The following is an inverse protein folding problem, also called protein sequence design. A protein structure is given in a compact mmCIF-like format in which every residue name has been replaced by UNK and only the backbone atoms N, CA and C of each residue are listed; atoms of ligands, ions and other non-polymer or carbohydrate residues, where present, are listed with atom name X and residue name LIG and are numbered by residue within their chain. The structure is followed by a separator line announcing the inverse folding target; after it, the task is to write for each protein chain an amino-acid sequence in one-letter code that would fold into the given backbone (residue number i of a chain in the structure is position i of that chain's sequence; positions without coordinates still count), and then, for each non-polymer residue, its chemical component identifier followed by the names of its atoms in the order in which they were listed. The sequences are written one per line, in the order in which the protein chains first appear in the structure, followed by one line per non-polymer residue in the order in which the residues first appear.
data_IF_435982092156
#
_entry.id   IF_435982092156
#
_cell.length_a   1.000
_cell.length_b   1.000
_cell.length_c   1.000
_cell.angle_alpha   90.00
_cell.angle_beta   90.00
_cell.angle_gamma   90.00
#
_symmetry.space_group_name_H-M   'P 1'
#
loop_
_entity.id
_entity.type
_entity.pdbx_description
1 polymer ?
#
# COMPACT_ATOMS: atom_id res chain seq x y z
N UNK A 1 24.81 32.58 46.07
CA UNK A 1 25.83 32.14 45.53
C UNK A 1 25.14 30.61 44.93
N UNK A 2 25.01 30.20 43.80
CA UNK A 2 24.61 28.71 43.30
C UNK A 2 23.03 28.33 43.82
N UNK A 3 22.36 28.43 42.37
CA UNK A 3 22.22 27.68 41.11
C UNK A 3 21.93 26.33 41.54
N UNK A 4 20.17 25.79 41.37
CA UNK A 4 19.71 24.67 40.35
C UNK A 4 19.92 23.63 41.05
N UNK A 5 18.75 22.75 40.68
CA UNK A 5 18.19 22.28 39.21
C UNK A 5 17.34 21.58 39.30
N UNK A 6 15.97 21.65 38.96
CA UNK A 6 14.94 20.73 38.38
C UNK A 6 15.49 20.01 37.15
N UNK A 7 15.15 18.62 37.14
CA UNK A 7 15.21 17.96 36.28
C UNK A 7 14.94 16.53 36.71
N UNK A 8 14.04 15.69 35.88
CA UNK A 8 13.26 15.17 35.35
C UNK A 8 13.14 13.72 34.92
N UNK A 9 11.84 13.30 35.16
CA UNK A 9 11.52 12.00 35.07
C UNK A 9 11.44 11.27 33.60
N UNK A 10 12.43 10.08 33.48
CA UNK A 10 12.75 9.41 32.29
C UNK A 10 11.66 8.34 32.36
N UNK A 11 10.90 8.33 31.62
CA UNK A 11 9.89 7.14 31.17
C UNK A 11 10.64 6.98 30.42
N UNK A 12 10.60 5.55 30.50
CA UNK A 12 11.38 4.22 29.47
C UNK A 12 10.33 4.29 28.98
N UNK A 13 10.71 5.07 27.19
CA UNK A 13 9.82 4.31 26.42
C UNK A 13 9.89 3.36 26.06
N UNK A 14 8.70 1.84 25.96
CA UNK A 14 8.67 0.98 25.23
C UNK A 14 8.46 1.01 23.58
N UNK A 15 10.11 1.39 23.19
CA UNK A 15 9.91 1.29 21.59
C UNK A 15 9.44 0.02 20.51
N UNK A 16 8.23 0.20 20.44
CA UNK A 16 7.74 -0.52 18.95
C UNK A 16 7.14 0.59 18.24
N UNK A 17 7.50 1.00 16.88
CA UNK A 17 7.13 1.20 15.84
C UNK A 17 8.80 2.46 15.97
N UNK A 18 9.26 1.98 14.75
CA UNK A 18 9.02 2.08 13.22
C UNK A 18 9.56 0.97 12.24
N UNK A 19 8.65 0.46 11.35
CA UNK A 19 9.47 -0.21 10.33
C UNK A 19 8.61 -0.10 8.86
N UNK A 20 8.93 1.17 8.63
CA UNK A 20 8.55 1.75 6.51
C UNK A 20 9.84 1.93 6.09
N UNK A 21 10.18 2.00 5.00
CA UNK A 21 9.26 1.53 3.96
C UNK A 21 10.00 0.38 3.14
N UNK A 22 9.30 0.02 2.39
CA UNK A 22 9.46 -1.68 1.30
C UNK A 22 10.63 -1.74 0.60
N UNK A 23 11.01 -0.02 0.75
CA UNK A 23 13.15 0.06 0.04
C UNK A 23 14.01 -0.14 1.14
N UNK A 24 13.87 -0.80 2.26
CA UNK A 24 14.62 -1.34 2.94
C UNK A 24 14.81 -2.81 2.82
N UNK A 25 15.35 -3.71 1.90
CA UNK A 25 15.41 -5.33 1.72
C UNK A 25 15.59 -6.12 3.21
N UNK A 26 16.03 -5.06 4.43
CA UNK A 26 16.03 -5.73 5.62
C UNK A 26 14.55 -6.24 6.25
N UNK A 27 13.85 -4.69 6.51
CA UNK A 27 12.57 -4.44 6.81
C UNK A 27 11.52 -5.53 6.27
N UNK A 28 11.54 -5.90 4.87
CA UNK A 28 10.56 -6.60 4.07
C UNK A 28 10.65 -7.52 4.07
N UNK A 29 12.00 -8.27 4.15
CA UNK A 29 12.16 -9.58 4.27
C UNK A 29 11.62 -10.15 6.60
N UNK A 30 12.06 -9.44 7.01
CA UNK A 30 11.20 -9.43 8.54
C UNK A 30 9.75 -9.71 8.63
N UNK A 31 9.10 -8.78 7.79
CA UNK A 31 7.48 -8.32 7.55
C UNK A 31 7.36 -9.83 6.63
N UNK A 32 7.76 -10.14 5.35
CA UNK A 32 7.60 -11.18 4.91
C UNK A 32 7.56 -12.85 5.80
N UNK A 33 8.42 -12.98 6.57
CA UNK A 33 8.83 -13.97 7.48
C UNK A 33 7.73 -13.78 8.69
N UNK A 34 7.28 -13.03 9.22
CA UNK A 34 6.15 -12.93 10.24
C UNK A 34 5.57 -13.29 10.42
N UNK A 35 5.12 -14.24 11.54
CA UNK A 35 3.99 -15.13 12.02
C UNK A 35 2.60 -13.63 13.11
N UNK A 36 1.70 -13.93 12.63
CA UNK A 36 1.09 -13.29 12.87
C UNK A 36 -0.57 -14.09 13.39
N UNK A 37 -1.10 -14.31 14.20
CA UNK A 37 -2.51 -14.52 14.52
C UNK A 37 -3.85 -13.38 14.18
N UNK A 38 -4.58 -14.40 13.56
CA UNK A 38 -5.90 -13.55 13.53
C UNK A 38 -6.58 -13.59 14.61
N UNK A 39 -6.58 -13.72 15.61
CA UNK A 39 -7.51 -13.89 16.79
C UNK A 39 -7.14 -12.20 17.63
N UNK A 40 -6.84 -11.60 16.56
CA UNK A 40 -6.50 -9.74 17.56
C UNK A 40 -7.90 -8.77 17.45
N UNK A 41 -7.49 -8.79 18.98
CA UNK A 41 -8.25 -7.47 18.78
C UNK A 41 -6.98 -6.22 18.77
N UNK A 42 -6.81 -6.64 17.69
CA UNK A 42 -5.76 -5.01 17.16
C UNK A 42 -7.03 -4.46 16.30
N UNK A 43 -6.92 -2.93 16.93
CA UNK A 43 -7.69 -2.10 16.21
C UNK A 43 -6.90 -1.29 14.99
N UNK A 44 -7.40 -0.90 14.05
CA UNK A 44 -6.59 0.27 13.30
C UNK A 44 -6.92 1.52 14.26
N UNK A 45 -6.20 2.68 14.35
CA UNK A 45 -6.26 4.06 15.17
C UNK A 45 -6.82 4.54 14.27
N UNK A 46 -7.61 5.91 15.20
CA UNK A 46 -8.71 7.28 14.47
C UNK A 46 -7.49 7.95 13.27
N UNK A 47 -6.37 8.18 13.11
CA UNK A 47 -5.65 8.92 12.27
C UNK A 47 -5.36 7.80 10.77
N UNK A 48 -5.47 6.39 11.47
CA UNK A 48 -4.93 5.54 10.28
C UNK A 48 -6.32 5.63 9.67
N UNK A 49 -7.63 5.02 10.15
CA UNK A 49 -8.65 5.10 9.44
C UNK A 49 -9.22 6.52 8.94
N UNK A 50 -8.93 7.14 9.60
CA UNK A 50 -9.13 8.41 8.62
C UNK A 50 -8.59 8.90 7.46
N UNK A 51 -7.02 8.37 7.49
CA UNK A 51 -5.94 8.09 6.53
C UNK A 51 -6.46 7.20 4.96
N UNK A 52 -7.01 5.98 5.61
CA UNK A 52 -7.77 4.80 5.15
C UNK A 52 -9.16 5.46 4.50
N UNK A 53 -9.81 6.48 5.04
CA UNK A 53 -10.92 6.68 4.36
C UNK A 53 -10.94 7.95 3.49
N UNK A 54 -10.33 9.17 3.79
CA UNK A 54 -9.80 9.70 2.65
C UNK A 54 -9.41 9.39 1.46
N UNK A 55 -8.09 7.91 1.43
CA UNK A 55 -7.53 7.08 0.44
C UNK A 55 -8.51 7.33 -0.68
N UNK A 56 -10.17 6.10 0.13
CA UNK A 56 -10.97 5.38 -0.56
C UNK A 56 -11.86 6.55 -1.17
N UNK A 57 -12.00 7.80 -0.50
CA UNK A 57 -12.41 8.63 -1.10
C UNK A 57 -11.88 9.26 -2.44
N UNK A 58 -10.35 9.48 -2.69
CA UNK A 58 -9.69 10.01 -3.33
C UNK A 58 -9.79 9.24 -4.86
N UNK A 59 -9.53 7.77 -4.39
CA UNK A 59 -9.73 6.88 -5.13
C UNK A 59 -10.94 6.83 -6.16
N UNK A 60 -11.75 6.66 -5.19
CA UNK A 60 -13.34 6.97 -6.09
C UNK A 60 -13.51 7.85 -6.67
N UNK A 61 -13.18 9.45 -6.79
CA UNK A 61 -13.12 10.41 -7.07
C UNK A 61 -11.83 10.61 -8.42
N UNK A 62 -11.11 9.49 -8.42
CA UNK A 62 -10.13 9.75 -9.77
C UNK A 62 -10.80 8.41 -10.80
N UNK A 63 -11.61 7.35 -10.41
CA UNK A 63 -12.29 6.71 -11.36
C UNK A 63 -12.54 7.65 -12.28
N UNK A 64 -13.17 8.60 -12.14
CA UNK A 64 -14.07 9.28 -13.40
C UNK A 64 -12.35 9.91 -14.70
N UNK A 65 -11.42 10.11 -14.14
CA UNK A 65 -10.43 10.96 -14.52
C UNK A 65 -9.50 9.85 -15.12
N UNK A 66 -9.47 9.02 -14.86
CA UNK A 66 -9.05 7.78 -15.74
C UNK A 66 -9.96 7.13 -17.16
N UNK A 67 -11.57 7.17 -16.26
CA UNK A 67 -12.32 7.04 -18.08
C UNK A 67 -12.18 8.18 -19.03
N UNK A 68 -11.95 9.21 -18.52
CA UNK A 68 -11.49 10.67 -19.32
C UNK A 68 -10.57 10.15 -20.25
N UNK A 69 -9.71 9.57 -19.09
CA UNK A 69 -8.02 9.45 -20.10
C UNK A 69 -8.39 7.53 -21.49
N UNK A 70 -9.00 7.08 -20.37
CA UNK A 70 -9.29 6.03 -21.59
C UNK A 70 -10.17 6.62 -23.49
N UNK A 71 -10.94 7.31 -22.39
CA UNK A 71 -12.03 8.12 -24.16
C UNK A 71 -10.90 8.62 -24.72
N UNK A 72 -10.13 9.75 -24.75
CA UNK A 72 -9.23 10.46 -24.82
C UNK A 72 -8.09 9.80 -25.84
N UNK A 73 -7.13 8.59 -25.35
CA UNK A 73 -6.61 7.51 -25.87
C UNK A 73 -5.35 8.31 -24.78
N UNK A 74 -5.66 8.63 -24.10
CA UNK A 74 -4.12 9.11 -23.13
C UNK A 74 -3.32 8.14 -22.60
N UNK A 75 -2.30 8.39 -23.00
CA UNK A 75 -1.20 7.59 -22.38
C UNK A 75 -0.50 7.85 -20.67
N UNK A 76 -0.15 7.34 -20.63
CA UNK A 76 0.76 7.70 -18.96
C UNK A 76 1.84 7.13 -18.82
N UNK A 77 3.22 7.78 -18.67
CA UNK A 77 4.68 7.21 -18.63
C UNK A 77 5.25 7.26 -17.14
N UNK A 78 5.65 5.92 -16.92
CA UNK A 78 6.21 5.19 -15.70
C UNK A 78 7.09 4.85 -15.69
N UNK A 79 7.88 4.79 -14.75
CA UNK A 79 9.09 3.24 -14.38
C UNK A 79 9.12 2.87 -14.08
N UNK A 80 9.45 1.71 -13.33
CA UNK A 80 9.40 0.65 -12.52
C UNK A 80 10.91 -0.03 -12.06
N UNK A 81 11.37 -1.23 -10.94
CA UNK A 81 11.58 -2.59 -11.18
C UNK A 81 11.17 -3.21 -10.35
N UNK A 82 11.80 -4.46 -11.04
CA UNK A 82 11.53 -5.97 -10.93
C UNK A 82 12.79 -6.51 -10.18
N UNK A 83 12.64 -7.45 -8.70
CA UNK A 83 13.49 -8.40 -8.70
C UNK A 83 12.74 -9.99 -8.49
N UNK A 84 13.23 -10.77 -9.02
CA UNK A 84 12.06 -11.92 -9.40
C UNK A 84 12.97 -13.55 -8.46
N UNK A 85 11.72 -14.53 -7.95
CA UNK A 85 12.83 -15.16 -7.59
C UNK A 85 13.85 -16.29 -7.88
N UNK A 86 14.06 -16.62 -9.41
CA UNK A 86 14.93 -16.51 -10.19
C UNK A 86 16.08 -15.51 -10.45
N UNK A 87 16.08 -14.46 -10.06
CA UNK A 87 16.91 -13.55 -10.21
C UNK A 87 16.82 -12.25 -8.69
N UNK A 88 17.88 -12.51 -8.06
CA UNK A 88 18.39 -11.95 -6.90
C UNK A 88 18.90 -10.09 -7.17
N UNK A 89 18.88 -10.08 -8.28
CA UNK A 89 19.42 -8.66 -8.87
C UNK A 89 17.71 -7.82 -8.92
N UNK A 90 17.59 -6.41 -8.80
CA UNK A 90 16.84 -5.91 -9.19
C UNK A 90 17.18 -5.38 -10.43
N UNK A 91 16.19 -5.81 -11.50
CA UNK A 91 15.94 -4.95 -12.85
C UNK A 91 15.68 -3.88 -12.56
N UNK A 92 15.87 -2.80 -13.27
CA UNK A 92 15.30 -1.48 -13.40
C UNK A 92 14.62 -1.85 -14.76
N UNK A 93 13.45 -0.75 -14.51
CA UNK A 93 13.17 -0.68 -16.26
C UNK A 93 12.56 0.22 -16.13
N UNK A 94 13.49 1.03 -17.29
CA UNK A 94 13.32 2.38 -17.79
C UNK A 94 11.96 3.23 -18.29
N UNK A 95 11.78 4.56 -18.49
CA UNK A 95 10.79 4.73 -18.59
C UNK A 95 10.18 4.56 -19.80
N UNK A 96 8.53 3.72 -19.66
CA UNK A 96 7.57 3.35 -20.19
C UNK A 96 6.22 3.87 -20.23
N UNK A 97 5.68 3.90 -21.59
CA UNK A 97 4.43 4.41 -21.36
C UNK A 97 3.32 3.29 -21.94
N UNK A 98 2.21 3.79 -21.12
CA UNK A 98 0.75 2.50 -21.13
C UNK A 98 -0.19 3.59 -21.19
N UNK A 99 -1.07 3.20 -22.42
CA UNK A 99 -2.59 3.77 -22.52
C UNK A 99 -3.68 3.09 -21.70
N UNK A 100 -4.94 3.81 -21.46
CA UNK A 100 -5.65 3.40 -20.27
C UNK A 100 -6.61 2.85 -21.27
N UNK A 101 -7.34 2.16 -20.61
CA UNK A 101 -8.37 1.40 -20.70
C UNK A 101 -9.69 1.23 -19.85
N UNK A 102 -10.80 1.40 -20.80
CA UNK A 102 -11.74 1.12 -19.87
C UNK A 102 -12.81 0.04 -20.25
N UNK A 103 -12.78 -0.93 -20.04
CA UNK A 103 -13.41 -2.00 -20.01
C UNK A 103 -15.16 -2.26 -19.11
N UNK A 104 -15.44 -1.03 -19.31
CA UNK A 104 -17.13 -0.65 -18.71
C UNK A 104 -17.25 -0.78 -17.47
N UNK A 105 -16.22 -1.98 -16.79
CA UNK A 105 -16.29 -2.31 -15.00
C UNK A 105 -14.56 -2.55 -14.72
N UNK A 106 -14.08 -2.22 -15.46
CA UNK A 106 -12.44 -2.45 -14.91
C UNK A 106 -11.97 -1.34 -15.45
N UNK A 107 -10.90 -1.16 -14.89
CA UNK A 107 -9.98 0.42 -15.75
C UNK A 107 -8.85 -0.42 -15.83
N UNK A 108 -8.27 -0.61 -16.75
CA UNK A 108 -7.04 -1.02 -17.08
C UNK A 108 -5.72 -0.38 -17.77
N UNK A 109 -4.63 -0.82 -17.29
CA UNK A 109 -3.47 -0.41 -18.79
C UNK A 109 -3.57 -0.91 -19.75
N UNK A 110 -3.21 -0.63 -20.89
CA UNK A 110 -2.96 -1.28 -22.16
C UNK A 110 -2.03 -2.70 -22.05
N UNK A 111 -1.73 -3.16 -22.85
CA UNK A 111 -0.81 -4.49 -22.44
C UNK A 111 0.51 -4.07 -23.10
N UNK A 112 1.09 -4.10 -22.04
CA UNK A 112 2.61 -3.97 -22.57
C UNK A 112 3.54 -4.52 -21.69
N UNK A 113 4.81 -5.90 -22.14
CA UNK A 113 5.62 -6.62 -21.40
C UNK A 113 5.81 -5.31 -20.07
N UNK A 114 6.78 -4.23 -20.27
CA UNK A 114 7.29 -3.75 -19.53
C UNK A 114 6.46 -3.29 -18.35
N UNK A 115 5.11 -3.22 -18.15
CA UNK A 115 3.96 -2.47 -17.12
C UNK A 115 3.68 -4.07 -16.51
N UNK A 116 4.78 -4.02 -15.22
CA UNK A 116 4.22 -5.04 -14.09
C UNK A 116 3.19 -5.30 -13.65
N UNK A 117 2.24 -3.78 -13.52
CA UNK A 117 0.79 -4.18 -12.85
C UNK A 117 0.10 -3.43 -13.98
N UNK A 118 -1.11 -4.45 -14.24
CA UNK A 118 -1.89 -4.35 -15.60
C UNK A 118 -3.33 -3.54 -14.79
N UNK A 119 -3.70 -3.42 -13.74
CA UNK A 119 -4.63 -2.65 -13.24
C UNK A 119 -4.94 -1.42 -12.39
N UNK A 120 -5.73 -0.66 -13.08
CA UNK A 120 -5.74 0.84 -12.46
C UNK A 120 -6.31 0.35 -11.01
N UNK A 121 -5.87 0.81 -9.68
CA UNK A 121 -6.19 0.71 -8.43
C UNK A 121 -7.27 1.80 -8.48
N UNK A 122 -8.25 1.29 -7.59
CA UNK A 122 -9.90 2.20 -7.57
C UNK A 122 -10.61 1.87 -6.40
N UNK A 123 -10.92 2.32 -5.59
CA UNK A 123 -12.15 2.51 -4.52
C UNK A 123 -12.77 1.05 -4.38
N UNK A 124 -13.42 0.00 -5.34
CA UNK A 124 -13.90 -0.52 -5.57
C UNK A 124 -13.27 -2.14 -6.27
N UNK A 125 -12.03 -2.07 -6.41
CA UNK A 125 -11.56 -3.69 -6.84
C UNK A 125 -10.31 -3.99 -5.59
N UNK A 126 -10.12 -5.35 -5.90
CA UNK A 126 -9.76 -5.97 -5.25
C UNK A 126 -9.55 -5.98 -3.65
N UNK A 127 -8.47 -5.98 -2.90
CA UNK A 127 -8.21 -5.92 -1.17
C UNK A 127 -9.05 -4.25 -1.65
N UNK A 128 -8.64 -3.56 -1.89
CA UNK A 128 -9.17 -1.92 -1.82
C UNK A 128 -9.83 -2.27 -1.83
N UNK A 129 -11.48 -2.74 -1.93
CA UNK A 129 -13.08 -2.46 -2.34
C UNK A 129 -13.40 -3.19 -0.66
N UNK A 130 -12.61 -4.38 -0.31
CA UNK A 130 -12.40 -5.10 1.21
C UNK A 130 -11.90 -4.00 2.38
N UNK A 131 -10.73 -3.54 2.05
CA UNK A 131 -10.25 -2.19 3.06
C UNK A 131 -11.26 -1.14 3.31
N UNK A 132 -11.99 -0.46 2.22
CA UNK A 132 -12.57 0.56 2.19
C UNK A 132 -13.73 -0.06 2.48
N UNK A 133 -14.37 -0.74 2.60
CA UNK A 133 -16.20 -1.32 2.91
C UNK A 133 -15.56 -1.09 4.46
N UNK A 134 -14.82 -2.08 4.64
CA UNK A 134 -14.16 -2.46 6.37
C UNK A 134 -13.96 -1.29 7.02
N UNK A 135 -13.49 -0.29 6.53
CA UNK A 135 -13.45 0.91 7.50
C UNK A 135 -14.68 1.86 7.87
N UNK A 136 -15.04 2.14 6.49
CA UNK A 136 -16.85 2.60 6.41
C UNK A 136 -17.78 2.12 7.45
N UNK A 137 -17.96 0.95 7.14
CA UNK A 137 -19.23 0.53 8.04
C UNK A 137 -18.41 0.02 9.73
N UNK A 138 -17.08 0.09 9.47
CA UNK A 138 -16.82 0.12 11.45
C UNK A 138 -17.31 1.80 11.95
N UNK A 139 -16.68 2.53 11.21
CA UNK A 139 -16.96 4.11 11.13
C UNK A 139 -18.33 4.39 11.69
N UNK A 140 -19.51 4.05 10.70
CA UNK A 140 -20.85 4.27 10.59
C UNK A 140 -21.43 3.49 11.58
N UNK A 141 -20.88 2.59 11.98
CA UNK A 141 -21.41 1.89 13.35
C UNK A 141 -20.98 2.49 14.93
N UNK A 142 -19.78 3.54 14.76
CA UNK A 142 -19.24 4.07 15.82
C UNK A 142 -18.38 3.31 16.21
N UNK A 143 -17.59 1.93 15.94
CA UNK A 143 -16.82 0.84 16.21
C UNK A 143 -15.36 1.29 15.25
N UNK A 144 -14.32 1.35 16.14
CA UNK A 144 -12.84 1.18 15.57
C UNK A 144 -13.06 -0.36 14.39
N UNK A 145 -12.38 -0.03 13.60
CA UNK A 145 -12.35 -0.95 12.95
C UNK A 145 -10.78 -1.93 13.01
N UNK A 146 -11.04 -3.25 12.69
CA UNK A 146 -10.02 -4.34 13.45
C UNK A 146 -8.80 -3.72 12.15
N UNK A 147 -8.02 -4.03 12.62
CA UNK A 147 -6.45 -4.24 11.93
C UNK A 147 -6.66 -5.36 10.77
N UNK A 148 -7.55 -6.23 11.02
CA UNK A 148 -7.27 -7.69 10.13
C UNK A 148 -8.46 -7.90 9.44
N UNK A 149 -8.52 -8.20 8.19
CA UNK A 149 -9.99 -8.71 7.50
C UNK A 149 -9.61 -9.70 7.51
N UNK A 150 -10.59 -10.66 7.22
CA UNK A 150 -10.96 -12.01 6.85
C UNK A 150 -11.94 -12.18 5.67
N UNK A 151 -11.74 -11.62 4.42
CA UNK A 151 -12.07 -12.06 3.20
C UNK A 151 -11.43 -13.18 2.00
N UNK A 152 -12.36 -14.78 1.73
CA UNK A 152 -12.06 -15.44 1.48
C UNK A 152 -11.11 -16.41 1.85
N UNK A 153 -9.94 -16.56 1.41
CA UNK A 153 -9.09 -17.78 2.14
C UNK A 153 -8.62 -17.48 2.74
N UNK A 154 -7.75 -16.34 3.16
CA UNK A 154 -6.44 -15.34 3.37
C UNK A 154 -6.86 -14.22 4.12
N UNK A 155 -6.62 -13.95 5.07
CA UNK A 155 -6.43 -12.50 5.99
C UNK A 155 -5.46 -11.52 5.93
N UNK A 156 -5.74 -10.50 5.92
CA UNK A 156 -5.04 -9.21 5.43
C UNK A 156 -4.70 -8.17 6.94
N UNK A 157 -3.94 -8.13 6.39
CA UNK A 157 -3.41 -6.85 7.73
C UNK A 157 -3.25 -5.50 7.48
N UNK A 158 -3.60 -4.74 7.45
CA UNK A 158 -3.90 -3.18 6.76
C UNK A 158 -2.97 -2.05 8.25
N UNK A 159 -1.95 -1.24 7.29
CA UNK A 159 -1.48 -0.34 7.68
C UNK A 159 -1.82 0.89 6.63
N UNK A 160 -2.17 2.21 7.34
CA UNK A 160 -2.09 3.31 6.55
C UNK A 160 -1.10 4.70 7.37
N UNK A 161 -0.76 5.24 6.61
CA UNK A 161 0.23 6.72 7.09
C UNK A 161 -0.35 7.85 6.15
N UNK A 162 -0.31 8.79 6.89
CA UNK A 162 -0.56 9.88 6.55
C UNK A 162 0.64 10.77 5.90
N UNK A 163 -0.07 11.85 4.71
CA UNK A 163 1.21 12.47 4.43
C UNK A 163 2.55 13.04 5.23
N UNK A 164 3.49 13.25 5.12
CA UNK A 164 4.58 13.84 5.74
C UNK A 164 4.75 12.58 6.99
N UNK A 165 3.97 11.61 7.38
CA UNK A 165 4.65 10.70 8.02
C UNK A 165 6.05 9.94 7.63
N UNK A 166 6.97 9.78 8.10
CA UNK A 166 8.49 9.54 7.77
C UNK A 166 8.79 8.33 7.35
N UNK A 167 7.18 7.22 7.48
CA UNK A 167 7.06 6.02 6.71
C UNK A 167 6.34 6.30 5.72
N UNK A 168 5.75 7.13 5.24
CA UNK A 168 5.53 7.54 3.80
C UNK A 168 6.45 8.05 3.18
N UNK A 169 7.26 7.66 2.17
CA UNK A 169 8.15 7.95 1.24
C UNK A 169 8.49 9.41 1.10
N UNK A 170 7.14 10.07 0.77
CA UNK A 170 6.99 11.44 0.33
C UNK A 170 5.85 12.57 1.14
N UNK A 171 5.82 13.65 1.11
CA UNK A 171 5.66 14.46 2.07
C UNK A 171 4.01 15.08 1.33
N UNK A 172 3.95 13.96 0.34
CA UNK A 172 2.57 14.49 -0.56
C UNK A 172 1.89 13.24 -0.82
N UNK A 173 2.23 12.24 -0.07
CA UNK A 173 1.70 11.38 -0.21
C UNK A 173 0.73 10.47 1.24
N UNK A 174 -0.68 9.92 0.86
CA UNK A 174 -0.65 8.91 1.58
C UNK A 174 -0.54 7.41 1.52
N UNK A 175 -0.47 6.51 2.13
CA UNK A 175 0.58 5.08 2.09
C UNK A 175 -0.41 4.32 2.51
N UNK A 176 -1.07 3.22 2.03
CA UNK A 176 -1.26 2.11 2.34
C UNK A 176 -0.49 0.49 2.21
N UNK A 177 -0.70 -0.18 3.06
CA UNK A 177 0.45 -1.26 3.19
C UNK A 177 -0.55 -2.59 3.56
N UNK A 178 -1.03 -3.55 2.73
CA UNK A 178 -1.62 -4.37 2.85
C UNK A 178 -0.57 -5.99 2.93
N UNK A 179 -0.73 -6.39 3.91
CA UNK A 179 0.19 -7.98 4.36
C UNK A 179 -0.40 -8.86 4.35
N UNK A 180 -0.97 -10.11 3.50
CA UNK A 180 -1.78 -11.15 3.11
C UNK A 180 -0.77 -12.09 3.74
N UNK A 181 -1.57 -13.18 4.51
CA UNK A 181 -0.95 -14.30 4.64
C UNK A 181 -1.43 -15.77 4.31
N UNK A 182 -0.51 -16.80 4.59
CA UNK A 182 -0.98 -18.36 4.31
C UNK A 182 -1.17 -18.81 6.05
N UNK A 183 -2.32 -20.07 5.96
CA UNK A 183 -2.08 -20.50 7.39
C UNK A 183 -1.15 -21.27 7.73
N UNK A 184 -0.40 -21.01 9.08
CA UNK A 184 0.99 -21.93 9.31
C UNK A 184 0.67 -23.18 10.24
N UNK A 185 -0.03 -22.53 11.53
CA UNK A 185 -0.69 -23.53 12.53
C UNK A 185 -1.79 -22.65 12.88
N UNK A 186 -2.79 -23.56 13.71
CA UNK A 186 -4.56 -23.04 14.33
C UNK A 186 -4.18 -21.94 13.92
N UNK A 187 -4.86 -20.43 14.40
CA UNK A 187 -5.17 -19.24 14.18
C UNK A 187 -3.59 -18.54 13.38
N UNK A 188 -2.76 -18.88 13.40
CA UNK A 188 -0.91 -18.51 13.31
C UNK A 188 -0.81 -18.56 11.81
N UNK A 189 -0.99 -17.64 11.00
CA UNK A 189 -0.40 -17.14 9.90
C UNK A 189 0.98 -16.71 8.76
N UNK A 190 1.66 -17.14 8.56
CA UNK A 190 2.85 -16.43 8.11
C UNK A 190 2.43 -15.92 6.78
N UNK A 191 2.97 -14.39 7.40
CA UNK A 191 2.75 -13.28 6.06
C UNK A 191 3.19 -14.04 4.74
N UNK A 192 3.03 -13.76 3.40
CA UNK A 192 3.75 -14.21 2.33
C UNK A 192 3.63 -12.86 1.07
N UNK A 193 2.48 -12.06 1.41
CA UNK A 193 2.16 -10.90 0.28
C UNK A 193 2.56 -9.45 1.44
N UNK A 194 3.37 -8.47 0.73
CA UNK A 194 2.93 -7.17 0.98
C UNK A 194 2.55 -6.71 -0.18
N UNK A 195 1.59 -5.59 -0.31
CA UNK A 195 1.40 -4.66 -1.40
C UNK A 195 1.64 -3.40 -1.00
N UNK A 196 1.96 -2.26 -1.45
CA UNK A 196 2.04 -0.88 -0.70
C UNK A 196 1.18 0.16 -2.24
N UNK A 197 1.00 0.90 -1.62
CA UNK A 197 0.44 2.06 -2.70
C UNK A 197 0.26 3.27 -2.00
N UNK A 198 1.41 4.41 -2.80
CA UNK A 198 1.35 5.64 -2.43
C UNK A 198 0.53 6.38 -3.37
N UNK A 199 -0.36 7.32 -2.54
CA UNK A 199 -1.76 8.20 -3.40
C UNK A 199 -1.52 9.33 -3.67
N UNK A 200 -1.25 10.03 -4.36
CA UNK A 200 -1.17 11.58 -4.17
C UNK A 200 -1.91 12.13 -3.28
N UNK A 201 -1.44 12.83 -2.29
CA UNK A 201 -2.68 13.68 -1.11
C UNK A 201 -2.76 15.18 -1.59
N UNK A 202 -1.86 15.87 -2.38
CA UNK A 202 -2.26 17.36 -3.11
C UNK A 202 -3.45 17.46 -3.36
N UNK A 203 -4.14 18.43 -2.36
CA UNK A 203 -5.24 19.10 -2.44
C UNK A 203 -5.26 20.02 -4.16
N UNK A 204 -4.09 20.43 -4.08
CA UNK A 204 -3.94 21.50 -5.43
C UNK A 204 -3.94 20.71 -6.97
N UNK A 205 -3.40 19.27 -6.50
CA UNK A 205 -2.67 18.38 -7.63
C UNK A 205 -4.34 17.89 -8.71
N UNK A 206 -4.46 17.76 -9.59
CA UNK A 206 -5.64 17.57 -10.81
C UNK A 206 -5.09 15.97 -10.47
N UNK A 207 -4.05 15.32 -10.18
CA UNK A 207 -3.40 13.91 -9.90
C UNK A 207 -3.75 13.67 -8.76
N UNK A 208 -4.55 14.47 -7.73
CA UNK A 208 -4.94 13.37 -6.22
C UNK A 208 -5.65 12.47 -6.31
N UNK A 209 -5.41 11.29 -5.55
CA UNK A 209 -5.80 9.55 -5.59
C UNK A 209 -5.27 9.10 -6.28
N UNK A 210 -4.52 9.74 -7.53
CA UNK A 210 -3.82 8.69 -8.63
C UNK A 210 -2.88 8.07 -7.37
N UNK A 211 -2.61 6.95 -7.61
CA UNK A 211 -1.63 6.18 -7.05
C UNK A 211 -0.35 6.36 -8.08
N UNK A 212 0.77 6.86 -7.16
CA UNK A 212 1.83 7.42 -7.47
C UNK A 212 2.67 6.02 -7.80
N UNK A 213 2.60 5.80 -6.64
CA UNK A 213 4.17 4.26 -6.64
C UNK A 213 3.19 3.19 -6.18
N UNK A 214 2.96 2.57 -6.79
CA UNK A 214 2.43 0.33 -6.36
C UNK A 214 3.88 -0.22 -6.23
N UNK A 215 3.60 -0.90 -5.20
CA UNK A 215 4.66 -2.26 -5.10
C UNK A 215 4.12 -3.50 -4.58
N UNK A 216 4.72 -4.40 -5.07
CA UNK A 216 4.50 -5.94 -4.80
C UNK A 216 5.34 -6.74 -4.61
N UNK A 217 5.30 -7.18 -2.74
CA UNK A 217 6.44 -8.30 -2.50
C UNK A 217 5.87 -9.75 -1.72
N UNK A 218 6.55 -10.65 -2.36
CA UNK A 218 6.26 -11.80 -1.94
C UNK A 218 7.08 -13.07 -1.35
N UNK A 219 6.41 -13.79 -0.80
CA UNK A 219 8.09 -14.55 -0.87
C UNK A 219 7.65 -15.99 -1.60
N UNK A 220 9.35 -16.89 -2.52
CA UNK A 220 9.16 -17.56 -2.90
C UNK A 220 8.85 -18.22 -2.93
N UNK A 221 7.89 -19.61 -3.36
CA UNK A 221 7.34 -20.83 -2.68
C UNK A 221 8.66 -21.84 -2.59
N UNK A 222 9.54 -21.90 -3.52
CA UNK A 222 10.45 -22.95 -3.81
C UNK A 222 11.94 -22.71 -2.72
N UNK A 223 11.80 -21.12 -1.93
CA UNK A 223 12.85 -20.70 -1.02
C UNK A 223 12.31 -19.82 -0.22
N UNK A 224 12.11 -20.48 1.07
CA UNK A 224 11.29 -19.06 1.52
C UNK A 224 12.48 -18.00 2.17
N UNK A 225 13.96 -17.89 1.98
CA UNK A 225 14.75 -17.06 2.05
C UNK A 225 14.75 -15.98 1.00
N UNK A 226 13.94 -16.41 -0.21
CA UNK A 226 14.03 -15.51 -1.45
C UNK A 226 12.60 -14.91 -1.37
N UNK A 227 12.81 -13.59 -1.98
CA UNK A 227 11.69 -12.76 -2.14
C UNK A 227 11.75 -12.19 -3.67
N UNK A 228 10.29 -11.99 -4.31
CA UNK A 228 9.98 -11.29 -5.53
C UNK A 228 9.94 -9.87 -4.83
N UNK A 229 9.92 -9.14 -5.94
CA UNK A 229 9.85 -7.37 -6.04
C UNK A 229 9.26 -6.93 -7.01
N UNK A 230 7.86 -6.07 -6.93
CA UNK A 230 7.75 -5.60 -8.10
C UNK A 230 7.03 -4.21 -7.69
N UNK A 231 7.91 -2.85 -8.39
CA UNK A 231 7.32 -1.53 -7.91
C UNK A 231 7.15 -0.83 -9.49
N UNK A 232 6.04 -0.15 -9.61
CA UNK A 232 5.75 0.86 -10.64
C UNK A 232 5.40 2.24 -10.40
N UNK A 233 6.06 3.42 -10.34
CA UNK A 233 5.82 4.42 -10.34
C UNK A 233 5.63 5.59 -11.45
N UNK A 234 4.59 6.18 -11.02
CA UNK A 234 3.82 6.90 -12.32
C UNK A 234 4.15 8.07 -12.31
N UNK A 235 5.00 8.69 -13.49
CA UNK A 235 5.93 10.20 -13.68
C UNK A 235 5.00 11.20 -14.58
N UNK A 236 4.52 10.73 -15.53
CA UNK A 236 3.23 11.79 -15.65
C UNK A 236 2.24 11.37 -16.42
N UNK A 237 1.07 12.10 -17.15
CA UNK A 237 0.80 12.20 -18.14
C UNK A 237 0.98 12.34 -19.45
N UNK A 238 1.36 11.79 -20.31
CA UNK A 238 1.42 12.21 -21.51
C UNK A 238 0.06 12.92 -22.78
N UNK A 239 0.11 14.09 -22.99
CA UNK A 239 -0.64 14.65 -23.19
C UNK A 239 -0.58 15.22 -24.91
#
# INVERSE_FOLDING_TARGET
MKKALLTTICFTFAACGPSVPIDADKNLEERLDKIRSIETTETISAEEANTIRTLCLDLKAKKTLFRTFASQGTEIEFNGSKKTCANEDTNLIPNFTVGVEDRGNLLTFTSSDQAPFKNIVVDDRDEMADVCKHVEAAISRGQRPLRVIKTGAAPYWIYAFSEGDGRCLDTEVNCLYVESGIQSSGANYKIQDVNFYAVNADLQDRLRGVVTERSHASVCFSDNERTSITKMSFLRVIE
#
